data_IF_953384696516
#
_entry.id   IF_953384696516
#
_cell.length_a   1.000
_cell.length_b   1.000
_cell.length_c   1.000
_cell.angle_alpha   90.00
_cell.angle_beta   90.00
_cell.angle_gamma   90.00
#
_symmetry.space_group_name_H-M   'P 1'
#
loop_
_entity.id
_entity.type
_entity.pdbx_description
1 polymer ?
#
# COMPACT_ATOMS: atom_id res chain seq x y z
N UNK A 1 -45.69 16.98 23.90
CA UNK A 1 -44.27 17.10 24.41
C UNK A 1 -43.54 16.36 23.92
N UNK A 2 -43.38 16.58 22.61
CA UNK A 2 -42.52 16.26 21.52
C UNK A 2 -41.85 16.90 20.73
N UNK A 3 -41.55 17.85 20.97
CA UNK A 3 -40.39 18.81 20.38
C UNK A 3 -39.30 18.63 20.90
N UNK A 4 -39.17 19.38 22.19
CA UNK A 4 -38.15 18.72 22.94
C UNK A 4 -37.43 16.95 22.61
N UNK A 5 -38.03 15.69 23.14
CA UNK A 5 -37.50 14.88 23.13
C UNK A 5 -37.07 14.32 21.48
N UNK A 6 -37.98 15.17 20.37
CA UNK A 6 -37.52 14.96 18.93
C UNK A 6 -35.95 15.72 18.73
N UNK A 7 -35.53 16.60 19.64
CA UNK A 7 -34.47 17.65 18.85
C UNK A 7 -33.20 17.03 19.84
N UNK A 8 -33.66 16.04 20.89
CA UNK A 8 -32.70 15.62 21.94
C UNK A 8 -32.60 14.24 21.21
N UNK A 9 -32.83 13.46 20.55
CA UNK A 9 -32.51 12.23 19.75
C UNK A 9 -32.11 12.77 18.68
N UNK A 10 -32.67 13.68 17.78
CA UNK A 10 -31.89 14.19 16.38
C UNK A 10 -30.43 14.75 16.68
N UNK A 11 -30.27 15.85 18.20
CA UNK A 11 -29.23 16.09 18.52
C UNK A 11 -27.62 14.86 18.58
N UNK A 12 -28.05 13.90 19.43
CA UNK A 12 -27.78 12.62 19.71
C UNK A 12 -27.81 11.64 18.60
N UNK A 13 -28.05 11.77 17.19
CA UNK A 13 -27.71 10.62 15.89
C UNK A 13 -26.61 12.27 15.46
N UNK A 14 -26.59 13.46 15.60
CA UNK A 14 -25.49 14.02 15.21
C UNK A 14 -24.29 13.98 15.89
N UNK A 15 -24.55 14.07 16.88
CA UNK A 15 -23.43 13.62 17.81
C UNK A 15 -22.88 12.90 18.18
N UNK A 16 -23.55 11.33 18.06
CA UNK A 16 -22.92 10.02 18.31
C UNK A 16 -21.47 9.35 17.45
N UNK A 17 -21.89 9.46 16.23
CA UNK A 17 -20.80 9.14 15.18
C UNK A 17 -19.70 10.50 15.25
N UNK A 18 -19.80 11.28 15.95
CA UNK A 18 -18.62 12.34 15.57
C UNK A 18 -17.59 11.96 17.29
N UNK A 19 -18.57 11.36 18.10
CA UNK A 19 -17.47 10.51 19.42
C UNK A 19 -16.89 9.57 19.12
N UNK A 20 -17.54 8.71 18.53
CA UNK A 20 -17.15 7.21 18.07
C UNK A 20 -15.94 7.78 16.93
N UNK A 21 -15.94 8.51 15.92
CA UNK A 21 -15.34 8.51 14.65
C UNK A 21 -13.52 9.39 15.60
N UNK A 22 -13.76 9.88 16.67
CA UNK A 22 -12.96 11.02 17.30
C UNK A 22 -11.93 9.37 18.06
N UNK A 23 -12.22 8.33 18.45
CA UNK A 23 -12.00 7.50 19.45
C UNK A 23 -11.32 6.42 18.49
N UNK A 24 -12.18 6.16 17.18
CA UNK A 24 -11.35 5.09 16.18
C UNK A 24 -10.10 5.77 15.74
N UNK A 25 -10.31 7.12 15.17
CA UNK A 25 -8.64 7.58 14.79
C UNK A 25 -7.69 7.56 16.09
N UNK A 26 -7.82 7.84 17.52
CA UNK A 26 -7.20 7.43 18.06
C UNK A 26 -6.51 6.57 18.26
N UNK A 27 -7.30 5.30 17.98
CA UNK A 27 -7.35 4.32 18.55
C UNK A 27 -6.89 3.59 17.47
N UNK A 28 -6.76 3.33 16.21
CA UNK A 28 -5.51 3.76 15.20
C UNK A 28 -4.38 4.07 15.25
N UNK A 29 -4.73 5.38 15.47
CA UNK A 29 -2.82 5.55 15.63
C UNK A 29 -2.60 4.86 16.97
N UNK A 30 -2.79 4.39 17.79
CA UNK A 30 -2.34 3.69 18.67
C UNK A 30 -1.87 2.42 17.94
N UNK A 31 -2.68 1.95 17.45
CA UNK A 31 -2.51 0.30 17.19
C UNK A 31 -1.23 0.10 16.20
N UNK A 32 -1.04 1.42 14.94
CA UNK A 32 -0.31 1.66 14.33
C UNK A 32 1.12 1.47 14.96
N UNK A 33 1.24 2.13 16.15
CA UNK A 33 2.51 2.80 16.97
C UNK A 33 2.74 1.75 17.35
N UNK A 34 1.92 1.07 18.15
CA UNK A 34 1.90 -0.39 18.51
C UNK A 34 2.51 -1.65 17.66
N UNK A 35 2.15 -1.71 16.40
CA UNK A 35 2.56 -2.38 15.56
C UNK A 35 3.95 -2.35 15.32
N UNK A 36 4.31 -0.99 15.07
CA UNK A 36 5.74 -0.44 14.34
C UNK A 36 6.85 -0.79 15.91
N UNK A 37 6.16 -0.85 17.23
CA UNK A 37 6.86 -1.10 18.29
C UNK A 37 7.65 -2.83 17.90
N UNK A 38 6.51 -3.58 17.54
CA UNK A 38 6.45 -4.65 17.91
C UNK A 38 7.17 -5.07 16.82
N UNK A 39 7.49 -4.73 15.89
CA UNK A 39 7.74 -4.87 14.82
C UNK A 39 9.69 -4.61 14.49
N UNK A 40 9.77 -3.37 15.20
CA UNK A 40 11.14 -3.14 15.46
C UNK A 40 11.85 -4.09 17.05
N UNK A 41 10.97 -4.41 17.75
CA UNK A 41 11.48 -5.50 18.82
C UNK A 41 11.56 -6.95 18.15
N UNK A 42 11.00 -7.33 16.81
CA UNK A 42 10.66 -8.69 16.51
C UNK A 42 10.05 -9.21 17.27
N UNK A 43 8.71 -8.98 17.79
CA UNK A 43 7.80 -9.50 18.41
C UNK A 43 6.47 -10.10 17.79
N UNK A 44 6.84 -11.34 16.99
CA UNK A 44 5.86 -11.43 15.70
C UNK A 44 4.69 -12.28 16.20
N UNK A 45 4.36 -12.30 17.20
CA UNK A 45 3.50 -12.42 18.15
C UNK A 45 2.28 -11.61 18.23
N UNK A 46 2.96 -10.83 19.18
CA UNK A 46 2.24 -9.44 19.49
C UNK A 46 2.32 -8.45 18.15
N UNK A 47 3.24 -8.69 17.07
CA UNK A 47 2.99 -8.12 15.68
C UNK A 47 1.68 -8.22 14.92
N UNK A 48 1.53 -9.74 14.80
CA UNK A 48 0.61 -10.41 14.42
C UNK A 48 -1.29 -10.08 15.09
N UNK A 49 -0.78 -9.87 16.19
CA UNK A 49 -2.25 -9.77 17.08
C UNK A 49 -2.36 -8.36 17.13
N UNK A 50 -1.63 -7.50 16.88
CA UNK A 50 -1.79 -5.83 16.89
C UNK A 50 -2.63 -5.75 15.11
N UNK A 51 -1.95 -6.32 14.16
CA UNK A 51 -2.42 -6.47 12.62
C UNK A 51 -3.45 -7.20 12.97
N UNK A 52 -4.02 -8.42 13.42
CA UNK A 52 -5.67 -8.58 13.37
C UNK A 52 -6.50 -6.76 13.88
N UNK A 53 -5.94 -6.58 15.15
CA UNK A 53 -6.92 -5.90 15.64
C UNK A 53 -7.21 -4.56 14.74
N UNK A 54 -6.21 -4.00 13.75
CA UNK A 54 -6.40 -3.13 12.37
C UNK A 54 -7.60 -3.62 11.54
N UNK A 55 -8.10 -4.80 11.61
CA UNK A 55 -8.73 -5.41 10.67
C UNK A 55 -10.21 -4.33 10.69
N UNK A 56 -10.98 -4.11 11.71
CA UNK A 56 -11.69 -4.05 12.02
C UNK A 56 -12.00 -2.50 11.74
N UNK A 57 -10.93 -1.80 11.85
CA UNK A 57 -10.77 -0.20 11.61
C UNK A 57 -10.11 0.32 10.73
N UNK A 58 -9.27 -0.43 9.39
CA UNK A 58 -8.66 -0.03 8.36
C UNK A 58 -8.55 -1.45 7.37
N UNK A 59 -9.15 -1.76 6.89
CA UNK A 59 -9.04 -2.75 6.16
C UNK A 59 -7.85 -2.96 4.91
N UNK A 60 -7.70 -1.60 3.93
CA UNK A 60 -7.22 -1.19 3.36
C UNK A 60 -5.18 -1.10 4.24
N UNK A 61 -4.67 -0.69 5.29
CA UNK A 61 -4.17 -0.93 6.22
C UNK A 61 -3.31 -2.11 7.07
N UNK A 62 -4.80 -2.60 7.21
CA UNK A 62 -4.47 -3.76 7.43
C UNK A 62 -3.87 -4.85 6.75
N UNK A 63 -4.31 -4.93 5.42
CA UNK A 63 -4.06 -5.71 4.32
C UNK A 63 -2.19 -5.28 4.07
N UNK A 64 -2.15 -4.12 3.42
CA UNK A 64 -0.60 -3.91 3.74
C UNK A 64 0.32 -4.49 4.86
N UNK A 65 -0.46 -4.22 6.14
CA UNK A 65 0.50 -4.67 7.30
C UNK A 65 0.60 -5.99 7.15
N UNK A 66 -0.03 -6.93 6.93
CA UNK A 66 -0.16 -8.89 6.96
C UNK A 66 0.68 -9.06 5.91
N UNK A 67 0.48 -8.60 4.72
CA UNK A 67 1.14 -9.10 3.46
C UNK A 67 3.04 -8.92 3.77
N UNK A 68 3.49 -7.24 4.24
CA UNK A 68 4.55 -6.99 5.34
C UNK A 68 4.78 -7.72 6.46
N UNK A 69 4.24 -8.37 7.17
CA UNK A 69 4.45 -9.68 8.00
C UNK A 69 4.82 -10.64 7.35
N UNK A 70 3.48 -11.33 6.89
CA UNK A 70 4.12 -12.50 6.00
C UNK A 70 5.30 -12.50 5.17
N UNK A 71 5.56 -11.33 4.33
CA UNK A 71 6.98 -11.80 3.90
C UNK A 71 8.31 -11.66 5.03
N UNK A 72 8.25 -10.90 5.80
CA UNK A 72 9.15 -10.33 7.11
C UNK A 72 9.38 -12.48 7.22
N UNK A 73 8.45 -13.21 7.45
CA UNK A 73 8.92 -14.68 8.27
C UNK A 73 8.54 -15.62 6.73
N UNK A 74 9.17 -15.12 5.33
CA UNK A 74 8.94 -15.55 4.71
C UNK A 74 7.96 -16.58 3.88
N UNK A 75 6.53 -16.09 4.18
CA UNK A 75 5.71 -17.34 4.26
C UNK A 75 5.00 -16.84 2.77
N UNK A 76 5.66 -16.92 1.72
CA UNK A 76 5.12 -16.34 0.29
C UNK A 76 4.07 -16.50 0.44
N UNK A 77 3.39 -17.96 0.18
CA UNK A 77 1.95 -18.29 -0.46
C UNK A 77 1.08 -17.54 0.23
N UNK A 78 1.18 -17.29 1.69
CA UNK A 78 0.44 -16.60 2.26
C UNK A 78 0.17 -14.66 1.56
N UNK A 79 1.42 -14.60 1.65
CA UNK A 79 1.42 -12.62 1.28
C UNK A 79 0.88 -13.21 -0.06
N UNK A 80 0.82 -13.92 -1.00
CA UNK A 80 0.35 -14.10 -2.38
C UNK A 80 -1.21 -13.93 -2.64
N UNK A 81 -1.61 -15.11 -1.46
CA UNK A 81 -3.00 -15.09 -1.08
C UNK A 81 -3.86 -13.94 -0.84
N UNK A 82 -3.17 -13.40 0.29
CA UNK A 82 -3.25 -11.54 0.44
C UNK A 82 -3.44 -10.72 -0.93
N UNK A 83 -2.24 -10.73 -1.15
CA UNK A 83 -2.22 -9.77 -2.83
C UNK A 83 -3.36 -10.28 -3.74
N UNK A 84 -4.01 -11.43 -4.06
CA UNK A 84 -5.05 -11.90 -4.70
C UNK A 84 -6.15 -11.48 -4.15
N UNK A 85 -6.72 -11.55 -2.49
CA UNK A 85 -7.64 -10.79 -1.79
C UNK A 85 -7.95 -9.20 -2.35
N UNK A 86 -6.75 -8.82 -2.25
CA UNK A 86 -6.46 -7.20 -2.01
C UNK A 86 -7.22 -7.09 -3.84
N UNK A 87 -6.90 -7.54 -4.40
CA UNK A 87 -6.86 -6.99 -6.34
C UNK A 87 -8.49 -7.42 -6.72
N UNK A 88 -9.28 -8.49 -5.45
CA UNK A 88 -10.53 -8.18 -5.46
C UNK A 88 -11.59 -7.22 -5.08
N UNK A 89 -10.61 -5.91 -4.21
CA UNK A 89 -11.07 -5.33 -3.69
C UNK A 89 -10.74 -3.96 -3.77
N UNK A 90 -11.76 -2.94 -4.36
CA UNK A 90 -11.06 -1.45 -4.71
C UNK A 90 -10.30 -0.85 -3.44
N UNK A 91 -9.05 -0.64 -3.67
CA UNK A 91 -8.21 0.09 -2.26
C UNK A 91 -8.37 1.71 -3.28
N UNK A 92 -8.66 2.47 -2.00
CA UNK A 92 -8.83 3.99 -2.56
C UNK A 92 -7.69 4.75 -2.45
N UNK A 93 -6.73 4.65 -1.12
CA UNK A 93 -5.40 4.86 -0.77
C UNK A 93 -4.58 4.79 -1.84
N UNK A 94 -3.92 5.95 -2.71
CA UNK A 94 -2.88 5.68 -3.33
C UNK A 94 -1.80 5.74 -3.32
N UNK A 95 -1.13 5.97 -1.66
CA UNK A 95 -0.60 5.58 -0.96
C UNK A 95 -0.19 4.06 -0.59
N UNK A 96 -1.02 3.87 -0.09
CA UNK A 96 -1.30 1.85 0.23
C UNK A 96 -1.21 0.98 -1.31
N UNK A 97 -2.13 1.73 -2.13
CA UNK A 97 -1.71 1.26 -3.27
C UNK A 97 -0.08 1.27 -3.98
N UNK A 98 0.56 1.88 -3.68
CA UNK A 98 1.91 2.38 -4.80
C UNK A 98 2.56 1.15 -3.81
N UNK A 99 2.54 1.28 -2.59
CA UNK A 99 3.71 0.12 -1.38
C UNK A 99 3.27 -1.41 -1.44
N UNK A 100 1.87 -1.34 -2.33
CA UNK A 100 1.21 -2.80 -2.90
C UNK A 100 2.20 -3.43 -3.69
N UNK A 101 1.82 -2.41 -5.01
CA UNK A 101 2.92 -2.82 -5.79
C UNK A 101 3.99 -2.76 -5.87
N UNK A 102 4.98 -2.07 -5.03
CA UNK A 102 6.20 -2.06 -5.01
C UNK A 102 6.78 -3.50 -4.14
N UNK A 103 5.74 -3.85 -2.96
CA UNK A 103 5.90 -5.31 -2.91
C UNK A 103 5.71 -6.79 -3.65
N UNK A 104 4.65 -6.30 -4.38
CA UNK A 104 4.34 -7.49 -5.22
C UNK A 104 5.77 -7.33 -6.37
N UNK A 105 6.03 -6.55 -7.15
CA UNK A 105 6.96 -6.12 -7.83
C UNK A 105 8.57 -6.81 -7.01
N UNK A 106 8.35 -6.85 -5.92
CA UNK A 106 9.86 -7.55 -5.32
C UNK A 106 9.55 -8.77 -4.98
N UNK A 107 8.56 -9.34 -4.86
CA UNK A 107 8.08 -10.70 -5.04
C UNK A 107 8.63 -11.68 -6.19
N UNK A 108 8.05 -11.00 -7.31
CA UNK A 108 7.90 -11.43 -8.49
C UNK A 108 8.75 -11.18 -9.62
N UNK A 109 9.49 -10.35 -8.68
CA UNK A 109 10.94 -9.50 -10.03
C UNK A 109 11.02 -10.10 -11.08
N UNK A 110 11.48 -11.59 -10.62
CA UNK A 110 12.44 -12.76 -11.88
C UNK A 110 11.14 -13.39 -13.03
N UNK A 111 10.04 -13.22 -12.71
CA UNK A 111 9.06 -13.51 -13.13
C UNK A 111 7.79 -12.90 -13.80
N UNK A 112 7.90 -11.56 -13.11
CA UNK A 112 6.69 -10.53 -14.04
C UNK A 112 6.95 -10.71 -15.53
N UNK A 113 5.98 -10.84 -16.08
CA UNK A 113 5.51 -10.60 -17.28
C UNK A 113 5.51 -8.97 -18.23
N UNK A 114 6.24 -9.15 -19.47
CA UNK A 114 5.33 -7.55 -20.00
C UNK A 114 4.24 -7.03 -20.36
N UNK A 115 3.23 -8.08 -19.79
CA UNK A 115 1.92 -7.61 -20.29
C UNK A 115 1.29 -7.38 -18.76
N UNK A 116 1.82 -7.93 -17.27
CA UNK A 116 1.86 -7.75 -16.19
C UNK A 116 2.14 -6.08 -16.12
N UNK A 117 3.72 -5.72 -16.35
CA UNK A 117 4.42 -4.70 -16.68
C UNK A 117 3.09 -3.39 -16.84
N UNK A 118 2.65 -3.69 -17.98
CA UNK A 118 1.94 -2.93 -19.52
C UNK A 118 0.33 -2.65 -18.63
N UNK A 119 0.20 -3.63 -17.90
CA UNK A 119 -1.42 -3.46 -16.81
C UNK A 119 -0.94 -2.23 -15.78
N UNK A 120 -0.02 -2.69 -15.13
CA UNK A 120 0.58 -1.54 -14.00
C UNK A 120 0.94 -0.46 -14.71
N UNK A 121 1.75 0.25 -15.60
CA UNK A 121 1.85 1.15 -15.85
C UNK A 121 0.57 1.78 -17.09
N UNK A 122 -0.33 1.39 -17.34
CA UNK A 122 -1.57 1.74 -18.19
C UNK A 122 -2.63 1.81 -17.44
N UNK A 123 -2.93 0.94 -15.94
CA UNK A 123 -4.33 1.03 -15.60
C UNK A 123 -4.08 2.11 -14.31
N UNK A 124 -2.80 2.75 -14.20
CA UNK A 124 -2.61 3.42 -13.06
C UNK A 124 -2.21 4.73 -13.25
N UNK A 125 -2.80 5.96 -13.53
CA UNK A 125 -2.86 7.38 -13.39
C UNK A 125 -1.91 7.79 -13.24
N UNK A 126 -1.47 7.45 -11.45
CA UNK A 126 -0.82 8.50 -10.68
C UNK A 126 0.59 7.28 -9.93
N UNK A 127 1.22 6.31 -10.72
CA UNK A 127 1.72 5.22 -10.44
C UNK A 127 3.59 6.76 -10.00
N UNK A 128 3.88 6.35 -8.61
CA UNK A 128 4.85 6.84 -7.84
C UNK A 128 6.08 6.29 -9.10
N UNK A 129 6.70 7.28 -9.20
CA UNK A 129 8.37 7.51 -10.47
C UNK A 129 8.97 6.33 -9.34
N UNK A 130 9.31 5.88 -8.24
CA UNK A 130 10.17 4.73 -7.77
C UNK A 130 9.54 3.75 -8.38
N UNK A 131 7.88 3.37 -8.31
CA UNK A 131 7.53 2.05 -8.90
C UNK A 131 7.88 2.00 -10.37
N UNK A 132 7.95 3.35 -10.97
CA UNK A 132 8.59 3.27 -12.24
C UNK A 132 9.54 2.79 -12.84
N UNK A 133 10.68 3.38 -11.72
CA UNK A 133 11.83 2.55 -11.57
C UNK A 133 12.38 1.44 -11.04
N UNK A 134 11.39 0.85 -10.27
CA UNK A 134 11.77 -0.44 -9.93
C UNK A 134 11.44 -1.18 -10.91
N UNK A 135 10.29 -1.17 -11.75
CA UNK A 135 10.03 -1.78 -13.17
C UNK A 135 11.39 -1.65 -14.34
N UNK A 136 11.66 -0.48 -14.28
CA UNK A 136 13.20 -0.46 -15.30
C UNK A 136 13.92 -1.21 -14.99
N UNK A 137 14.22 -1.39 -13.57
CA UNK A 137 15.66 -2.40 -12.81
C UNK A 137 15.12 -3.73 -12.92
N UNK A 138 13.91 -4.26 -13.23
CA UNK A 138 13.34 -5.46 -13.45
C UNK A 138 13.73 -6.00 -15.09
N UNK A 139 13.42 -4.52 -16.08
CA UNK A 139 13.43 -5.50 -17.63
C UNK A 139 14.21 -4.92 -18.02
N UNK A 140 15.58 -3.84 -17.37
CA UNK A 140 16.44 -3.70 -18.12
C UNK A 140 17.39 -4.47 -19.60
N UNK A 141 17.48 -5.62 -18.60
CA UNK A 141 18.29 -6.82 -19.55
C UNK A 141 17.55 -7.73 -19.71
N UNK A 142 15.77 -7.90 -19.86
CA UNK A 142 15.01 -8.42 -20.35
C UNK A 142 14.04 -8.36 -21.73
N UNK A 143 13.97 -6.84 -21.79
CA UNK A 143 13.36 -6.20 -22.67
C UNK A 143 13.89 -4.92 -23.02
N UNK A 144 14.69 -4.62 -23.71
CA UNK A 144 15.58 -3.01 -24.04
C UNK A 144 14.56 -2.22 -24.41
N UNK A 145 13.87 -2.77 -25.60
CA UNK A 145 13.03 -1.67 -26.31
C UNK A 145 11.92 -1.18 -24.71
N UNK A 146 11.43 -2.00 -24.14
CA UNK A 146 10.54 -1.59 -22.97
C UNK A 146 11.11 -0.65 -21.69
N UNK A 147 12.39 -0.95 -21.71
CA UNK A 147 13.31 -0.45 -20.80
C UNK A 147 13.90 1.02 -21.19
N UNK A 148 13.74 1.06 -22.58
CA UNK A 148 14.19 2.19 -23.11
C UNK A 148 13.08 3.19 -23.27
N UNK A 149 11.81 2.53 -23.39
CA UNK A 149 10.71 3.56 -23.12
C UNK A 149 10.60 4.02 -22.10
N UNK A 150 10.17 3.06 -20.82
CA UNK A 150 10.02 3.72 -19.43
C UNK A 150 11.24 4.27 -18.90
N UNK A 151 12.48 4.81 -19.50
CA UNK A 151 13.15 5.40 -19.07
C UNK A 151 13.30 6.75 -19.80
N UNK A 152 12.83 6.84 -20.63
CA UNK A 152 12.85 7.97 -21.38
C UNK A 152 11.28 8.41 -20.45
N UNK A 153 10.43 7.91 -20.49
CA UNK A 153 9.29 7.98 -19.83
C UNK A 153 9.98 9.10 -18.15
N UNK A 154 11.00 8.20 -17.31
CA UNK A 154 11.54 8.83 -15.77
C UNK A 154 12.01 9.90 -16.32
N UNK A 155 13.33 10.18 -17.24
CA UNK A 155 13.72 11.13 -17.67
C UNK A 155 12.93 12.65 -18.62
N UNK A 156 11.90 12.19 -18.84
CA UNK A 156 10.97 13.20 -19.66
C UNK A 156 9.89 13.87 -18.20
N UNK A 157 9.46 12.78 -17.71
CA UNK A 157 8.32 13.97 -16.42
C UNK A 157 8.99 13.77 -14.97
N UNK A 158 10.00 13.74 -14.99
CA UNK A 158 10.49 13.55 -13.53
C UNK A 158 12.35 13.63 -13.90
N UNK A 159 12.41 14.72 -14.75
CA UNK A 159 13.87 15.14 -14.63
C UNK A 159 14.81 15.48 -13.96
N UNK A 160 14.19 15.98 -12.36
CA UNK A 160 14.74 16.56 -11.03
C UNK A 160 14.94 15.01 -10.02
N UNK A 161 14.09 13.99 -10.44
CA UNK A 161 13.98 12.70 -9.31
C UNK A 161 15.10 12.38 -9.51
N UNK A 162 15.44 11.69 -7.76
CA UNK A 162 16.21 10.88 -7.99
C UNK A 162 16.26 9.68 -8.88
N UNK A 163 16.00 9.18 -9.25
CA UNK A 163 15.86 8.38 -10.40
C UNK A 163 16.06 8.80 -11.31
N UNK A 164 15.66 9.35 -12.08
CA UNK A 164 16.27 10.11 -13.52
C UNK A 164 18.01 10.03 -13.04
N UNK A 165 18.38 11.09 -11.89
CA UNK A 165 19.95 10.91 -11.72
C UNK A 165 20.40 9.51 -11.60
N UNK A 166 20.15 8.55 -10.87
CA UNK A 166 20.20 7.32 -10.97
C UNK A 166 20.20 6.52 -12.35
N UNK A 167 19.51 6.75 -13.15
CA UNK A 167 19.69 6.46 -15.10
C UNK A 167 20.76 7.19 -15.34
N UNK A 168 21.22 8.59 -15.18
CA UNK A 168 21.82 9.13 -15.90
C UNK A 168 23.17 8.68 -15.91
N UNK A 169 23.75 7.99 -14.25
CA UNK A 169 24.70 7.76 -13.61
C UNK A 169 25.44 6.80 -13.92
N UNK A 170 24.38 5.29 -14.12
CA UNK A 170 24.45 3.98 -13.95
C UNK A 170 24.72 3.97 -16.12
N UNK A 171 24.85 5.24 -16.80
CA UNK A 171 25.30 5.05 -18.46
C UNK A 171 27.03 5.48 -18.49
#
# INVERSE_FOLDING_TARGET
MDLLSFFYVLLFLVISPFELQSNNKENIENLIKLHMLYDLTNNLSKELETINKIKNFDLEQYYLLIIKYYLKIKKYKEANNFFKKINQKKIKNQKIKNEIISLKLRIHGDNINEEEIQKILNNEKNIGVKIIYQIFNLIKFKNEKLATKIKNLILTNYPKSIYSYKIKRNE
#
